data_IF_045747334059
#
_entry.id   IF_045747334059
#
_cell.length_a   1.000
_cell.length_b   1.000
_cell.length_c   1.000
_cell.angle_alpha   90.00
_cell.angle_beta   90.00
_cell.angle_gamma   90.00
#
_symmetry.space_group_name_H-M   'P 1'
#
loop_
_entity.id
_entity.type
_entity.pdbx_description
1 polymer ?
#
# COMPACT_ATOMS: atom_id res chain seq x y z
N UNK A 1 -0.07 26.93 -0.63
CA UNK A 1 -0.28 26.18 0.86
C UNK A 1 1.06 25.81 1.80
N UNK A 2 0.79 26.53 2.87
CA UNK A 2 1.64 26.31 3.94
C UNK A 2 1.75 24.34 4.13
N UNK A 3 3.02 24.00 4.03
CA UNK A 3 3.42 22.98 4.29
C UNK A 3 3.91 23.02 5.47
N UNK A 4 3.62 22.64 6.79
CA UNK A 4 4.23 22.49 8.34
C UNK A 4 5.08 20.92 8.27
N UNK A 5 6.56 20.59 8.07
CA UNK A 5 7.16 19.81 7.95
C UNK A 5 7.61 19.45 9.63
N UNK A 6 7.35 18.40 10.09
CA UNK A 6 7.96 17.56 11.80
C UNK A 6 9.09 16.60 11.10
N UNK A 7 9.69 16.95 12.43
CA UNK A 7 10.99 15.39 11.76
C UNK A 7 10.51 14.67 13.38
N UNK A 8 10.50 13.12 13.26
CA UNK A 8 10.36 12.10 14.17
C UNK A 8 10.77 10.91 13.65
N UNK A 9 12.08 9.97 14.79
CA UNK A 9 11.97 9.07 14.46
C UNK A 9 12.42 8.70 12.94
N UNK A 10 13.76 9.50 12.88
CA UNK A 10 14.22 9.58 11.22
C UNK A 10 13.14 10.26 10.06
N UNK A 11 11.70 10.64 10.15
CA UNK A 11 10.82 10.38 9.62
C UNK A 11 11.09 11.87 9.08
N UNK A 12 10.08 12.64 8.22
CA UNK A 12 9.69 13.83 8.10
C UNK A 12 8.06 13.65 7.44
N UNK A 13 7.47 14.51 8.45
CA UNK A 13 5.99 14.08 7.89
C UNK A 13 5.74 15.62 7.43
N UNK A 14 4.67 15.53 6.42
CA UNK A 14 5.09 16.58 5.61
C UNK A 14 2.98 17.35 6.16
N UNK A 15 2.87 17.74 6.64
CA UNK A 15 1.41 18.14 6.93
C UNK A 15 0.85 19.66 5.96
N UNK A 16 -0.45 19.19 5.36
CA UNK A 16 -0.50 20.15 5.18
C UNK A 16 -2.55 20.10 4.03
N UNK A 17 -2.51 20.34 3.20
CA UNK A 17 -3.67 20.31 2.29
C UNK A 17 -3.87 20.15 0.90
N UNK A 18 -4.46 18.97 0.59
CA UNK A 18 -4.79 18.73 -0.81
C UNK A 18 -5.95 18.44 -1.04
N UNK A 19 -6.49 19.74 -2.12
CA UNK A 19 -8.08 19.70 -2.70
C UNK A 19 -8.48 19.80 -1.38
N UNK A 20 -8.23 21.00 -0.32
CA UNK A 20 -8.78 21.29 0.79
C UNK A 20 -9.24 19.56 1.90
N UNK A 21 -8.68 18.57 1.51
CA UNK A 21 -8.74 17.46 2.79
C UNK A 21 -7.20 17.97 3.02
N UNK A 22 -7.23 18.03 4.82
CA UNK A 22 -6.08 17.55 5.46
C UNK A 22 -5.30 16.56 4.93
N UNK A 23 -4.02 16.65 5.00
CA UNK A 23 -3.21 15.29 4.46
C UNK A 23 -2.27 15.52 5.27
N UNK A 24 -1.37 14.45 5.62
CA UNK A 24 0.09 14.23 6.82
C UNK A 24 0.61 12.89 5.48
N UNK A 25 1.43 13.79 4.66
CA UNK A 25 2.70 12.84 3.89
C UNK A 25 3.99 12.59 4.19
N UNK A 26 4.15 11.47 3.76
CA UNK A 26 5.89 10.82 4.45
C UNK A 26 6.17 9.53 3.50
N UNK A 27 7.26 9.94 3.96
CA UNK A 27 8.60 9.13 2.83
C UNK A 27 8.18 7.64 4.16
N UNK A 28 7.59 6.54 4.37
CA UNK A 28 7.62 5.66 5.11
C UNK A 28 8.74 4.99 5.70
N UNK A 29 10.37 4.97 4.55
CA UNK A 29 10.72 4.38 4.66
C UNK A 29 10.48 2.73 3.81
N UNK A 30 11.88 1.64 3.70
CA UNK A 30 11.15 0.50 3.21
C UNK A 30 11.59 -0.56 4.57
N UNK A 31 10.87 -1.52 4.04
CA UNK A 31 10.98 -2.61 5.22
C UNK A 31 9.40 -2.97 6.31
N UNK A 32 8.97 -3.44 6.71
CA UNK A 32 8.12 -3.92 7.41
C UNK A 32 8.09 -2.76 8.88
N UNK A 33 9.30 -2.87 9.69
CA UNK A 33 9.31 -1.95 10.56
C UNK A 33 9.36 0.05 10.18
N UNK A 34 9.92 -0.03 9.54
CA UNK A 34 10.15 1.31 9.08
C UNK A 34 8.69 1.94 8.82
N UNK A 35 7.89 0.87 7.89
CA UNK A 35 6.18 1.47 7.70
C UNK A 35 5.45 1.07 8.58
N UNK A 36 5.84 0.27 9.42
CA UNK A 36 4.72 -0.26 11.09
C UNK A 36 5.24 1.52 11.95
N UNK A 37 6.37 1.88 12.30
CA UNK A 37 6.86 3.16 13.21
C UNK A 37 5.88 4.47 12.22
N UNK A 38 6.13 4.23 10.93
CA UNK A 38 5.49 5.32 10.43
C UNK A 38 3.92 5.65 10.18
N UNK A 39 3.48 4.42 10.32
CA UNK A 39 1.84 4.10 10.45
C UNK A 39 1.39 4.38 11.94
N UNK A 40 2.01 3.90 12.77
CA UNK A 40 1.57 4.10 14.35
C UNK A 40 2.10 5.92 14.49
N UNK A 41 3.18 6.54 13.93
CA UNK A 41 3.31 7.93 14.19
C UNK A 41 2.09 8.67 13.64
N UNK A 42 1.53 8.41 12.63
CA UNK A 42 0.66 8.89 11.71
C UNK A 42 -0.86 9.10 12.82
N UNK A 43 -0.88 7.66 13.40
CA UNK A 43 -2.16 7.87 14.18
C UNK A 43 -2.02 8.65 16.00
N UNK A 44 -1.15 8.20 16.65
CA UNK A 44 -0.43 8.84 17.66
C UNK A 44 -0.64 10.65 17.73
N UNK A 45 0.56 10.63 16.42
CA UNK A 45 0.99 12.10 17.06
C UNK A 45 0.17 13.23 16.26
N UNK A 46 -0.32 12.41 14.73
CA UNK A 46 -1.23 13.51 13.94
C UNK A 46 -2.33 13.18 13.76
N UNK A 47 -2.93 12.08 14.49
CA UNK A 47 -4.54 11.81 14.88
C UNK A 47 -5.15 11.76 13.55
N UNK A 48 -4.55 10.85 12.64
CA UNK A 48 -5.35 10.66 11.60
C UNK A 48 -6.23 9.48 11.36
N UNK A 49 -7.56 9.79 10.61
CA UNK A 49 -8.61 9.24 10.34
C UNK A 49 -8.36 8.03 9.73
N UNK A 50 -7.45 8.20 8.90
CA UNK A 50 -7.63 7.09 7.41
C UNK A 50 -6.39 6.62 7.16
N UNK A 51 -5.02 6.05 6.59
CA UNK A 51 -4.40 5.67 6.44
C UNK A 51 -4.36 4.95 5.02
N UNK A 52 -3.88 5.66 3.98
CA UNK A 52 -3.26 5.32 2.69
C UNK A 52 -1.90 5.42 1.94
N UNK A 53 -1.78 3.27 1.57
CA UNK A 53 -0.25 3.58 1.54
C UNK A 53 0.02 3.61 -0.20
N UNK A 54 0.42 4.63 -0.41
CA UNK A 54 0.71 5.00 -2.00
C UNK A 54 2.38 4.44 -2.30
N UNK A 55 2.20 3.69 -3.30
CA UNK A 55 3.83 3.42 -3.99
C UNK A 55 4.07 2.25 -5.12
N UNK A 56 4.82 1.96 -4.84
CA UNK A 56 5.10 0.53 -6.22
C UNK A 56 5.25 -0.44 -5.69
N UNK A 57 4.63 -1.66 -6.64
CA UNK A 57 5.37 -3.16 -6.28
C UNK A 57 5.55 -4.26 -7.52
N UNK A 58 6.15 -4.91 -6.83
CA UNK A 58 6.64 -6.17 -8.08
C UNK A 58 5.03 -6.46 -8.47
N UNK A 59 4.37 -7.45 -9.68
CA UNK A 59 3.30 -7.82 -10.01
C UNK A 59 3.64 -9.07 -10.38
N UNK A 60 2.59 -9.65 -9.19
CA UNK A 60 2.65 -11.50 -9.42
C UNK A 60 1.96 -12.08 -9.95
N UNK A 61 0.37 -11.96 -10.31
CA UNK A 61 -0.45 -11.98 -11.72
C UNK A 61 0.04 -12.33 -13.05
N UNK A 62 0.06 -13.17 -14.08
CA UNK A 62 0.97 -13.23 -15.20
C UNK A 62 0.24 -12.48 -16.16
N UNK A 63 -0.45 -12.08 -16.25
CA UNK A 63 -1.39 -11.12 -16.89
C UNK A 63 -1.63 -9.23 -16.60
N UNK A 64 -0.48 -8.92 -15.39
CA UNK A 64 -0.04 -7.42 -15.22
C UNK A 64 0.66 -7.29 -15.72
N UNK A 65 0.97 -6.23 -16.07
CA UNK A 65 2.11 -5.33 -17.13
C UNK A 65 2.61 -4.10 -15.97
N UNK A 66 3.56 -3.83 -16.45
CA UNK A 66 4.40 -2.61 -16.02
C UNK A 66 3.36 -1.60 -16.33
N UNK A 67 2.94 -0.52 -14.76
CA UNK A 67 2.23 0.68 -15.06
C UNK A 67 0.87 0.26 -14.80
N UNK A 68 0.67 -1.24 -14.48
CA UNK A 68 -1.03 -1.74 -14.12
C UNK A 68 -0.60 -0.84 -12.84
N UNK A 69 -2.09 -0.62 -12.18
CA UNK A 69 -1.84 0.03 -10.83
C UNK A 69 -3.40 -1.74 -10.04
N UNK A 70 -2.75 -2.03 -8.81
CA UNK A 70 -3.14 -2.71 -8.00
C UNK A 70 -3.96 -2.07 -7.12
N UNK A 71 -4.98 -1.60 -6.37
CA UNK A 71 -5.60 -1.09 -5.23
C UNK A 71 -5.97 -2.32 -4.23
N UNK A 72 -5.57 -2.58 -3.03
CA UNK A 72 -5.91 -3.34 -2.18
C UNK A 72 -7.54 -3.82 -1.58
N UNK A 73 -7.65 -5.10 -1.89
CA UNK A 73 -9.17 -5.51 -1.23
C UNK A 73 -8.68 -6.59 0.16
N UNK A 74 -7.94 -6.72 -0.04
CA UNK A 74 -6.76 -7.57 1.27
C UNK A 74 -5.57 -7.66 1.37
N UNK A 75 -4.88 -7.51 2.29
CA UNK A 75 -3.03 -7.90 2.44
C UNK A 75 -2.67 -9.00 3.51
N UNK A 76 -1.64 -9.40 3.65
CA UNK A 76 -0.98 -10.45 4.50
C UNK A 76 0.65 -10.16 4.22
N UNK A 77 1.27 -10.94 5.30
CA UNK A 77 2.68 -11.16 4.98
C UNK A 77 2.83 -12.87 4.50
N UNK A 78 3.54 -12.93 3.57
CA UNK A 78 3.98 -14.00 2.95
C UNK A 78 4.67 -14.59 3.60
N UNK A 79 6.05 -13.75 4.69
CA UNK A 79 7.17 -14.52 5.21
C UNK A 79 6.83 -14.59 6.90
N UNK A 80 5.83 -14.64 6.84
CA UNK A 80 5.55 -15.22 8.38
C UNK A 80 4.39 -15.84 8.76
N UNK A 81 4.72 -17.07 9.15
CA UNK A 81 4.10 -18.16 9.80
C UNK A 81 2.87 -18.72 10.09
N UNK A 82 1.16 -18.60 9.44
CA UNK A 82 0.24 -18.30 10.00
C UNK A 82 -0.15 -18.10 11.20
N UNK A 83 0.33 -19.40 11.70
CA UNK A 83 -0.36 -19.34 13.08
C UNK A 83 0.17 -18.44 14.09
N UNK A 84 1.31 -17.83 13.89
CA UNK A 84 2.29 -16.88 14.59
C UNK A 84 1.25 -15.89 15.09
N UNK A 85 0.33 -15.33 14.08
CA UNK A 85 -0.19 -13.91 14.35
C UNK A 85 -1.70 -14.75 14.57
N UNK A 86 -2.07 -15.98 14.94
CA UNK A 86 -3.69 -16.44 15.08
C UNK A 86 -3.95 -16.90 16.51
N UNK A 87 -2.77 -17.84 16.50
CA UNK A 87 -2.12 -18.95 18.01
C UNK A 87 -2.03 -18.22 19.33
N UNK A 88 -0.76 -16.95 18.91
CA UNK A 88 -0.13 -16.63 19.63
C UNK A 88 -0.77 -15.12 20.05
N UNK A 89 -0.57 -14.35 20.95
CA UNK A 89 -1.14 -13.05 21.17
C UNK A 89 -0.27 -12.08 19.81
N UNK A 90 -1.36 -10.89 20.26
CA UNK A 90 -2.66 -10.35 20.61
C UNK A 90 -3.81 -11.49 19.82
N UNK A 91 -3.62 -12.48 19.37
CA UNK A 91 -4.84 -13.18 18.32
C UNK A 91 -5.50 -13.00 17.70
N UNK A 92 -4.79 -12.56 16.68
CA UNK A 92 -5.42 -11.97 15.57
C UNK A 92 -6.54 -12.94 14.95
N UNK A 93 -7.83 -12.50 14.45
CA UNK A 93 -8.89 -13.21 13.91
C UNK A 93 -8.86 -14.06 12.90
N UNK A 94 -7.58 -13.17 11.80
CA UNK A 94 -7.30 -13.70 10.52
C UNK A 94 -5.98 -13.53 10.48
N UNK A 95 -5.07 -14.01 9.20
CA UNK A 95 -3.83 -13.77 8.64
C UNK A 95 -4.13 -12.63 7.66
N UNK A 96 -4.93 -12.26 7.06
CA UNK A 96 -5.40 -11.36 6.17
C UNK A 96 -6.15 -9.64 6.75
N UNK A 97 -5.27 -8.66 6.39
CA UNK A 97 -5.59 -7.11 6.84
C UNK A 97 -6.75 -6.90 5.73
N UNK A 98 -8.31 -7.00 5.84
CA UNK A 98 -8.73 -6.15 4.66
C UNK A 98 -8.82 -4.56 4.16
N UNK A 99 -9.02 -4.27 3.99
CA UNK A 99 -8.87 -2.52 3.08
C UNK A 99 -10.30 -2.67 3.51
N UNK A 100 -10.87 -1.10 3.92
CA UNK A 100 -11.82 -0.30 4.02
C UNK A 100 -13.02 -0.73 2.91
N UNK A 101 -14.13 -1.15 2.99
CA UNK A 101 -14.75 -1.02 2.08
C UNK A 101 -15.50 -0.09 1.65
N UNK A 102 -15.84 1.11 2.15
CA UNK A 102 -15.83 2.18 1.87
C UNK A 102 -14.68 3.04 1.27
N UNK A 103 -13.48 2.71 1.21
CA UNK A 103 -12.70 3.22 0.31
C UNK A 103 -12.42 2.39 -0.45
N UNK A 104 -12.50 1.54 -0.51
CA UNK A 104 -12.65 0.36 -1.66
C UNK A 104 -13.74 1.34 -2.94
N UNK A 105 -15.00 1.03 -2.46
CA UNK A 105 -16.03 1.72 -3.40
C UNK A 105 -15.36 3.45 -4.03
N UNK A 106 -15.15 4.07 -3.30
CA UNK A 106 -14.46 4.98 -2.85
C UNK A 106 -13.48 5.19 -4.55
N UNK A 107 -12.53 4.41 -4.12
CA UNK A 107 -11.48 4.13 -5.32
C UNK A 107 -11.86 3.89 -6.05
N UNK A 108 -13.11 2.87 -6.54
CA UNK A 108 -13.48 2.85 -8.09
C UNK A 108 -14.33 3.93 -8.55
N UNK A 109 -14.80 4.81 -8.04
CA UNK A 109 -15.47 6.22 -8.07
C UNK A 109 -14.44 7.08 -8.75
N UNK A 110 -13.01 7.29 -7.84
CA UNK A 110 -12.35 7.71 -8.26
C UNK A 110 -11.32 7.16 -9.77
N UNK A 111 -11.45 5.95 -9.81
CA UNK A 111 -10.47 5.61 -10.69
C UNK A 111 -11.23 5.58 -11.98
N UNK A 112 -12.81 5.79 -12.03
CA UNK A 112 -13.72 5.77 -13.40
C UNK A 112 -13.50 7.24 -14.27
N UNK A 113 -13.20 8.16 -13.14
CA UNK A 113 -13.10 9.26 -13.60
C UNK A 113 -11.44 10.08 -14.06
N UNK A 114 -10.86 8.89 -13.68
CA UNK A 114 -9.33 9.51 -14.58
C UNK A 114 -8.87 8.57 -15.91
N UNK A 115 -8.26 9.40 -16.79
CA UNK A 115 -7.52 8.53 -17.54
C UNK A 115 -6.15 7.90 -17.15
N UNK A 116 -6.05 6.90 -16.65
CA UNK A 116 -4.82 5.75 -16.54
C UNK A 116 -4.04 5.04 -17.71
N UNK A 117 -2.79 5.43 -17.24
CA UNK A 117 -2.10 4.79 -18.52
C UNK A 117 -1.99 3.35 -18.13
N UNK A 118 -2.74 2.85 -17.60
CA UNK A 118 -2.22 1.37 -17.43
C UNK A 118 -3.96 0.75 -16.95
N UNK A 119 -4.25 -0.95 -16.97
CA UNK A 119 -5.25 -1.19 -16.16
C UNK A 119 -5.01 -0.65 -14.59
N UNK A 120 -6.64 -0.60 -13.88
CA UNK A 120 -6.30 -0.56 -12.59
C UNK A 120 -6.98 -1.88 -12.51
N UNK A 121 -7.00 -2.69 -10.82
CA UNK A 121 -7.66 -4.24 -10.78
C UNK A 121 -7.58 -3.76 -9.18
N UNK A 122 -8.40 -4.52 -8.59
CA UNK A 122 -8.81 -4.66 -6.95
C UNK A 122 -8.34 -6.36 -6.39
N UNK A 123 -7.58 -6.13 -5.51
CA UNK A 123 -7.19 -7.65 -4.89
C UNK A 123 -6.06 -7.45 -3.76
N UNK A 124 -5.63 -8.92 -4.28
CA UNK A 124 -5.02 -9.31 -2.60
C UNK A 124 -2.96 -9.04 -2.91
N UNK A 125 -2.61 -8.32 -1.42
CA UNK A 125 -1.22 -7.78 -2.28
C UNK A 125 -1.04 -8.68 -0.82
N UNK A 126 0.82 -9.09 -1.24
CA UNK A 126 1.56 -10.21 0.04
C UNK A 126 2.79 -8.77 0.03
N UNK A 127 3.19 -9.31 1.59
CA UNK A 127 4.49 -8.13 1.92
C UNK A 127 5.64 -8.96 2.68
N UNK A 128 6.33 -9.02 2.08
CA UNK A 128 7.39 -9.45 2.82
C UNK A 128 9.17 -8.69 3.26
N UNK A 129 9.78 -9.18 3.88
CA UNK A 129 11.21 -8.50 4.16
C UNK A 129 12.63 -8.42 3.04
N UNK A 130 11.86 -9.42 1.49
CA UNK A 130 12.81 -9.69 0.90
C UNK A 130 12.45 -9.10 -0.65
N UNK A 131 13.15 -8.24 -1.68
CA UNK A 131 13.19 -8.32 -3.09
C UNK A 131 12.62 -9.29 -3.64
N UNK A 132 11.41 -10.17 -4.31
CA UNK A 132 10.66 -11.16 -4.94
C UNK A 132 11.41 -11.21 -6.07
N UNK A 133 12.32 -12.08 -6.57
CA UNK A 133 12.94 -12.77 -7.83
C UNK A 133 12.17 -13.97 -7.89
N UNK A 134 11.99 -14.91 -9.26
CA UNK A 134 11.28 -15.63 -10.33
C UNK A 134 11.74 -16.96 -8.90
N UNK A 135 13.00 -17.72 -8.22
CA UNK A 135 13.14 -18.60 -7.88
C UNK A 135 12.10 -18.56 -6.05
N UNK A 136 11.44 -17.72 -5.81
CA UNK A 136 10.68 -17.29 -4.14
C UNK A 136 9.29 -17.00 -5.10
N UNK A 137 8.57 -16.61 -6.14
CA UNK A 137 7.85 -16.33 -6.98
C UNK A 137 6.41 -17.26 -7.08
N UNK A 138 6.78 -18.13 -7.35
CA UNK A 138 6.08 -19.49 -7.39
C UNK A 138 5.73 -19.97 -5.99
N UNK A 139 6.47 -19.98 -5.11
CA UNK A 139 5.71 -20.49 -3.86
C UNK A 139 5.27 -19.44 -3.34
N UNK A 140 4.78 -18.22 -3.11
CA UNK A 140 4.30 -16.94 -3.10
C UNK A 140 2.74 -17.32 -3.81
N UNK A 141 2.92 -17.39 -5.24
CA UNK A 141 1.96 -17.17 -6.01
C UNK A 141 0.77 -18.87 -5.61
N UNK A 142 1.66 -19.72 -5.12
CA UNK A 142 0.52 -21.14 -4.98
C UNK A 142 0.00 -20.87 -3.59
N UNK A 143 0.83 -20.53 -2.57
CA UNK A 143 0.25 -20.16 -1.81
C UNK A 143 -0.86 -19.24 -1.16
N UNK A 144 -0.95 -17.64 -1.74
CA UNK A 144 -1.22 -17.02 -1.61
C UNK A 144 -2.25 -16.44 -2.72
N UNK A 145 -1.74 -16.00 -4.10
CA UNK A 145 -2.47 -16.05 -5.54
C UNK A 145 -2.77 -14.45 -5.35
N UNK A 146 -1.67 -13.36 -5.02
CA UNK A 146 -1.56 -12.42 -4.97
C UNK A 146 -1.26 -11.75 -6.75
N UNK A 147 -2.19 -10.29 -6.50
CA UNK A 147 -1.68 -9.82 -7.55
C UNK A 147 -0.67 -8.83 -7.78
N UNK A 148 0.14 -8.52 -6.34
CA UNK A 148 1.08 -7.53 -5.89
C UNK A 148 2.16 -8.08 -4.71
N UNK A 149 3.61 -7.95 -4.89
CA UNK A 149 4.30 -8.45 -4.00
C UNK A 149 4.93 -6.67 -3.40
N UNK A 150 5.09 -6.59 -2.04
CA UNK A 150 5.79 -5.66 -1.83
C UNK A 150 6.82 -5.40 -0.01
N UNK A 151 7.28 -4.74 0.46
CA UNK A 151 7.94 -4.69 1.26
C UNK A 151 7.02 -4.01 2.52
N UNK A 152 6.20 -3.10 2.43
CA UNK A 152 5.33 -2.18 3.31
C UNK A 152 4.06 -2.68 3.88
N UNK A 153 3.26 -2.89 2.67
CA UNK A 153 1.45 -2.88 3.07
C UNK A 153 1.35 -3.22 4.00
N UNK A 154 1.40 -4.85 4.10
CA UNK A 154 0.78 -5.44 5.30
C UNK A 154 1.64 -5.12 6.52
N UNK A 155 2.96 -4.28 6.98
CA UNK A 155 3.15 -3.53 8.29
C UNK A 155 2.04 -2.51 8.56
N UNK A 156 1.76 -1.86 7.38
CA UNK A 156 0.66 -0.85 7.52
C UNK A 156 -0.46 -0.77 7.85
N UNK A 157 -1.03 -1.88 7.50
CA UNK A 157 -2.46 -2.66 7.53
C UNK A 157 -2.56 -3.13 8.74
N UNK A 158 -1.18 -3.71 9.36
CA UNK A 158 -1.29 -4.31 10.79
C UNK A 158 -1.62 -3.42 11.45
N UNK A 159 -1.29 -2.42 11.71
CA UNK A 159 -1.03 -1.15 12.10
C UNK A 159 -2.26 -0.49 12.14
N UNK A 160 -3.29 -1.13 11.48
CA UNK A 160 -4.05 0.29 11.21
C UNK A 160 -5.39 -0.94 11.51
N UNK A 161 -5.32 -2.26 11.62
CA UNK A 161 -5.83 -3.29 12.18
C UNK A 161 -5.95 -2.99 13.83
N UNK A 162 -5.13 -2.89 14.57
CA UNK A 162 -4.65 -2.73 15.54
C UNK A 162 -5.24 -1.82 16.74
N UNK A 163 -5.30 -0.57 15.71
CA UNK A 163 -5.60 0.84 15.89
C UNK A 163 -7.06 1.35 15.52
N UNK A 164 -7.19 0.47 14.63
CA UNK A 164 -8.87 0.44 14.29
C UNK A 164 -9.32 1.22 13.34
N UNK A 165 -8.02 1.69 13.02
CA UNK A 165 -7.97 3.24 11.55
C UNK A 165 -8.45 2.42 10.08
N UNK A 166 -9.09 3.09 9.39
CA UNK A 166 -9.88 2.66 8.05
C UNK A 166 -8.33 2.71 7.17
N UNK A 167 -7.87 1.50 6.33
CA UNK A 167 -6.99 1.22 5.34
C UNK A 167 -7.24 1.10 3.94
N UNK A 168 -6.63 1.64 2.96
CA UNK A 168 -5.83 0.79 1.87
C UNK A 168 -4.75 1.48 0.98
N UNK A 169 -4.65 0.47 0.60
CA UNK A 169 -3.22 0.66 -0.07
C UNK A 169 -3.50 0.35 -1.91
N UNK A 170 -2.49 1.34 -2.31
CA UNK A 170 -2.50 1.85 -3.98
C UNK A 170 -1.36 1.81 -4.47
N UNK A 171 -0.86 0.50 -5.21
CA UNK A 171 0.37 0.14 -5.86
C UNK A 171 0.37 -0.07 -7.39
N UNK A 172 1.44 0.72 -7.72
CA UNK A 172 1.87 0.47 -9.22
C UNK A 172 2.91 -0.34 -9.68
N UNK A 173 2.77 -1.23 -10.33
CA UNK A 173 3.53 -2.41 -10.90
C UNK A 173 5.08 -1.64 -11.36
N UNK A 174 6.06 -2.23 -11.05
CA UNK A 174 7.56 -1.86 -11.32
C UNK A 174 8.15 -2.74 -12.29
N UNK A 175 7.88 -4.07 -11.96
CA UNK A 175 8.59 -4.69 -12.11
C UNK A 175 7.61 -6.59 -12.50
N UNK A 176 7.63 -7.37 -13.38
CA UNK A 176 6.82 -8.67 -13.68
C UNK A 176 7.54 -9.85 -13.40
N UNK A 177 7.41 -10.74 -13.59
CA UNK A 177 8.07 -11.90 -14.09
C UNK A 177 8.70 -12.30 -15.42
N UNK A 178 7.77 -11.42 -16.30
CA UNK A 178 8.41 -11.39 -17.75
C UNK A 178 9.40 -10.61 -17.62
N UNK A 179 9.71 -9.04 -16.67
CA UNK A 179 10.11 -8.25 -16.87
C UNK A 179 11.37 -7.73 -15.27
N UNK A 180 11.74 -8.85 -14.80
CA UNK A 180 12.10 -9.30 -13.35
C UNK A 180 13.09 -8.62 -13.57
N UNK A 181 13.42 -8.20 -11.81
CA UNK A 181 14.76 -7.69 -11.50
C UNK A 181 14.89 -5.97 -10.59
N UNK A 182 16.11 -5.50 -10.37
CA UNK A 182 15.88 -3.98 -9.59
C UNK A 182 16.46 -3.17 -10.50
N UNK A 183 16.44 -3.79 -12.10
CA UNK A 183 16.64 -2.89 -12.59
C UNK A 183 15.69 -1.72 -13.96
N UNK A 184 15.05 -2.89 -13.44
CA UNK A 184 13.43 -2.89 -14.14
C UNK A 184 12.43 -1.94 -12.86
N UNK A 185 12.83 -2.16 -11.42
CA UNK A 185 12.20 -1.60 -10.68
C UNK A 185 13.07 0.16 -10.73
N UNK A 186 14.23 0.34 -10.79
CA UNK A 186 14.79 1.58 -10.92
C UNK A 186 14.41 2.23 -11.85
N UNK A 187 14.77 1.55 -13.32
CA UNK A 187 13.63 2.75 -14.38
C UNK A 187 12.33 3.00 -14.03
N UNK A 188 11.55 2.15 -13.34
CA UNK A 188 10.16 2.74 -13.50
C UNK A 188 9.22 3.12 -12.00
N UNK A 189 10.39 3.26 -11.18
CA UNK A 189 9.70 3.48 -10.06
C UNK A 189 9.55 5.01 -9.99
N UNK A 190 10.17 5.86 -10.13
CA UNK A 190 9.72 7.02 -10.73
C UNK A 190 7.84 7.39 -11.31
N UNK A 191 8.05 6.82 -12.46
CA UNK A 191 6.72 6.59 -13.28
C UNK A 191 5.66 6.04 -12.35
N UNK A 192 5.90 5.11 -12.24
CA UNK A 192 5.04 4.02 -10.93
C UNK A 192 4.42 4.47 -10.09
N UNK A 193 4.85 5.45 -9.34
CA UNK A 193 5.16 6.36 -8.16
C UNK A 193 4.40 7.14 -8.15
N UNK A 194 4.37 8.22 -9.43
CA UNK A 194 3.90 9.29 -10.03
C UNK A 194 2.57 8.93 -10.36
N UNK A 195 2.21 7.53 -10.86
CA UNK A 195 0.44 7.03 -11.25
C UNK A 195 0.03 6.63 -10.21
N UNK A 196 0.18 6.11 -8.90
CA UNK A 196 0.24 6.04 -7.78
C UNK A 196 -0.42 7.11 -7.05
N UNK A 197 0.27 7.94 -7.08
CA UNK A 197 -0.03 9.56 -6.65
C UNK A 197 -1.12 9.86 -7.04
N UNK A 198 -1.02 9.94 -8.34
CA UNK A 198 -2.64 10.46 -9.25
C UNK A 198 -3.30 9.99 -8.21
N UNK A 199 -4.00 8.59 -8.56
CA UNK A 199 -5.15 8.11 -8.16
C UNK A 199 -4.94 7.97 -6.93
N UNK A 200 -4.09 7.91 -5.87
CA UNK A 200 -4.08 8.45 -4.60
C UNK A 200 -5.00 10.07 -4.30
N UNK A 201 -4.58 10.79 -5.09
CA UNK A 201 -5.15 12.32 -5.15
C UNK A 201 -6.56 12.04 -5.98
N UNK A 202 -6.88 11.64 -6.34
CA UNK A 202 -8.26 11.45 -6.89
C UNK A 202 -9.19 10.90 -5.87
N UNK A 203 -8.41 9.77 -5.29
CA UNK A 203 -9.18 8.78 -4.37
C UNK A 203 -9.18 10.21 -3.06
N UNK A 204 -8.41 11.06 -2.33
CA UNK A 204 -8.67 11.88 -2.00
C UNK A 204 -10.15 13.14 -2.03
N UNK A 205 -9.91 13.21 -3.27
CA UNK A 205 -11.31 14.02 -3.87
C UNK A 205 -12.57 12.96 -3.88
N UNK A 206 -12.55 12.45 -3.70
CA UNK A 206 -13.84 11.32 -3.07
C UNK A 206 -14.45 11.25 -1.59
N UNK A 207 -12.82 10.53 -1.06
CA UNK A 207 -13.01 10.78 0.56
C UNK A 207 -13.47 12.14 1.01
N UNK A 208 -13.51 13.50 0.23
CA UNK A 208 -14.01 14.91 0.93
C UNK A 208 -15.69 14.86 0.18
N UNK A 209 -16.27 13.82 -0.08
CA UNK A 209 -17.56 13.90 -0.75
C UNK A 209 -18.56 13.42 0.33
N UNK A 210 -17.85 12.18 0.96
CA UNK A 210 -18.66 11.40 1.37
C UNK A 210 -18.22 11.08 2.88
N UNK A 211 -16.62 11.59 3.53
CA UNK A 211 -16.16 11.40 4.65
C UNK A 211 -16.49 12.35 5.54
#
# INVERSE_FOLDING_TARGET
SNCKITEKAMLKFHAGQIDSVEVVALFSGVCKVNAAIAAQLLIDVFCVDIIINSGTAGGMEPELEIFDTVISTEVCYHDVAPDILTEFHPWMNSVFFVADPKLIDMSKSAVDKLSTSGKVVWGRMVTGESFITDESRQKINDEFAPLTVDMETASIAHVCYANVIPFIAIRCVTDTEKHSGVDNFDGNCAKASSIAKDITVALLREIKKSW
#
